data_IF_221353893197
#
_entry.id   IF_221353893197
#
_cell.length_a   1.000
_cell.length_b   1.000
_cell.length_c   1.000
_cell.angle_alpha   90.00
_cell.angle_beta   90.00
_cell.angle_gamma   90.00
#
_symmetry.space_group_name_H-M   'P 1'
#
loop_
_entity.id
_entity.type
_entity.pdbx_description
1 polymer ?
#
# COMPACT_ATOMS: atom_id res chain seq x y z
N UNK A 1 -12.55 20.63 28.64
CA UNK A 1 -13.08 19.96 27.63
C UNK A 1 -12.24 20.86 26.05
N UNK A 2 -11.97 22.39 26.29
CA UNK A 2 -11.52 23.04 24.93
C UNK A 2 -10.01 23.00 24.76
N UNK A 3 -9.58 22.50 26.09
CA UNK A 3 -7.75 22.38 25.75
C UNK A 3 -7.45 21.17 25.59
N UNK A 4 -7.95 19.82 25.34
CA UNK A 4 -7.50 19.04 24.80
C UNK A 4 -7.70 18.84 23.34
N UNK A 5 -8.42 19.15 23.06
CA UNK A 5 -9.48 19.52 21.14
C UNK A 5 -8.22 20.05 20.21
N UNK A 6 -7.63 21.26 21.45
CA UNK A 6 -6.55 22.08 20.98
C UNK A 6 -5.20 21.61 20.53
N UNK A 7 -4.94 20.49 21.67
CA UNK A 7 -3.77 19.36 21.43
C UNK A 7 -3.64 18.54 20.71
N UNK A 8 -5.13 18.12 20.37
CA UNK A 8 -5.06 16.77 19.45
C UNK A 8 -4.79 18.03 17.98
N UNK A 9 -5.14 18.95 17.66
CA UNK A 9 -5.83 19.71 16.61
C UNK A 9 -3.90 20.05 16.42
N UNK A 10 -3.05 20.32 16.87
CA UNK A 10 -1.97 20.85 17.17
C UNK A 10 -1.25 19.93 16.74
N UNK A 11 -1.33 18.66 17.40
CA UNK A 11 -0.55 17.07 17.05
C UNK A 11 -1.06 16.52 15.79
N UNK A 12 -1.98 16.89 15.34
CA UNK A 12 -3.13 16.38 14.29
C UNK A 12 -1.44 17.06 12.78
N UNK A 13 -1.78 18.51 13.27
CA UNK A 13 -1.00 19.08 11.95
C UNK A 13 0.27 18.48 11.97
N UNK A 14 1.06 18.56 13.02
CA UNK A 14 2.76 18.09 13.25
C UNK A 14 2.75 16.78 12.43
N UNK A 15 1.77 15.83 12.96
CA UNK A 15 1.73 14.27 12.13
C UNK A 15 1.63 14.62 11.23
N UNK A 16 0.63 14.83 10.32
CA UNK A 16 -0.12 14.61 9.14
C UNK A 16 0.40 15.15 7.83
N UNK A 17 1.15 13.98 6.76
CA UNK A 17 1.36 14.33 5.96
C UNK A 17 1.34 16.14 5.22
N UNK A 18 2.46 16.43 4.37
CA UNK A 18 1.68 18.01 3.76
C UNK A 18 1.14 17.48 2.59
N UNK A 19 -0.20 18.13 1.54
CA UNK A 19 -0.88 18.04 0.72
C UNK A 19 0.13 17.55 -0.61
N UNK A 20 1.61 18.12 -0.51
CA UNK A 20 2.48 17.92 -1.58
C UNK A 20 3.13 16.63 -1.28
N UNK A 21 3.30 16.39 0.00
CA UNK A 21 3.77 14.64 0.08
C UNK A 21 2.81 14.21 0.01
N UNK A 22 1.99 13.70 0.36
CA UNK A 22 1.11 12.67 -0.02
C UNK A 22 0.68 12.76 -1.58
N UNK A 23 0.80 13.66 -2.08
CA UNK A 23 0.77 14.07 -3.67
C UNK A 23 1.81 13.08 -4.32
N UNK A 24 3.26 13.35 -3.79
CA UNK A 24 4.18 12.62 -4.34
C UNK A 24 4.10 11.74 -3.77
N UNK A 25 3.72 10.85 -2.82
CA UNK A 25 3.40 9.53 -2.64
C UNK A 25 2.47 8.51 -3.65
N UNK A 26 1.48 8.95 -3.63
CA UNK A 26 0.35 8.66 -4.51
C UNK A 26 0.66 8.67 -6.37
N UNK A 27 1.31 9.78 -6.67
CA UNK A 27 2.34 9.97 -8.00
C UNK A 27 2.87 8.82 -8.09
N UNK A 28 4.06 8.85 -7.58
CA UNK A 28 5.06 8.01 -7.61
C UNK A 28 4.61 6.28 -6.79
N UNK A 29 3.90 5.74 -6.38
CA UNK A 29 3.47 4.88 -6.34
C UNK A 29 2.69 4.25 -7.84
N UNK A 30 1.48 5.21 -8.24
CA UNK A 30 0.87 4.93 -9.94
C UNK A 30 2.05 5.10 -10.91
N UNK A 31 3.19 5.36 -10.54
CA UNK A 31 4.17 5.11 -11.58
C UNK A 31 4.71 3.87 -11.76
N UNK A 32 5.08 3.64 -10.14
CA UNK A 32 5.76 1.88 -9.92
C UNK A 32 4.64 1.18 -10.32
N UNK A 33 3.04 1.17 -10.25
CA UNK A 33 2.26 0.32 -10.53
C UNK A 33 1.92 0.47 -11.87
N UNK A 34 2.77 1.03 -12.49
CA UNK A 34 2.28 1.02 -14.42
C UNK A 34 3.63 0.37 -14.78
N UNK A 35 4.75 0.46 -13.93
CA UNK A 35 6.09 -0.18 -14.26
C UNK A 35 5.68 -1.54 -14.49
N UNK A 36 5.71 -1.84 -12.89
CA UNK A 36 4.55 -3.82 -12.31
C UNK A 36 4.15 -4.48 -13.85
N UNK A 37 3.32 -3.79 -13.80
CA UNK A 37 2.01 -4.21 -14.77
C UNK A 37 2.39 -4.34 -16.27
N UNK A 38 3.73 -3.41 -17.10
CA UNK A 38 4.32 -3.63 -17.97
C UNK A 38 5.28 -4.49 -18.01
N UNK A 39 6.00 -4.93 -17.07
CA UNK A 39 6.62 -5.60 -16.62
C UNK A 39 6.35 -7.04 -16.51
N UNK A 40 4.85 -7.01 -16.57
CA UNK A 40 4.03 -8.21 -16.69
C UNK A 40 3.02 -8.54 -17.40
N UNK A 41 3.45 -7.69 -18.58
CA UNK A 41 2.66 -7.75 -19.40
C UNK A 41 2.38 -9.43 -19.91
N UNK A 42 0.92 -9.62 -19.72
CA UNK A 42 0.37 -11.46 -20.20
C UNK A 42 0.22 -11.92 -19.27
N UNK A 43 0.75 -11.34 -18.27
CA UNK A 43 0.21 -12.41 -16.73
C UNK A 43 -1.51 -12.47 -16.94
N UNK A 44 -2.02 -11.19 -16.65
CA UNK A 44 -3.44 -10.97 -16.71
C UNK A 44 -3.69 -9.89 -15.34
N UNK A 45 -2.28 -9.23 -14.84
CA UNK A 45 -2.12 -8.81 -13.89
C UNK A 45 -3.00 -7.14 -13.30
N UNK A 46 -3.35 -6.67 -12.22
CA UNK A 46 -3.34 -5.82 -12.24
C UNK A 46 -2.77 -5.27 -10.63
N UNK A 47 -1.92 -3.38 -10.57
CA UNK A 47 -1.33 -3.32 -9.69
C UNK A 47 -2.33 -2.49 -8.51
N UNK A 48 -2.50 -2.45 -7.40
CA UNK A 48 -3.18 -1.93 -6.31
C UNK A 48 -2.26 -1.05 -5.33
N UNK A 49 -2.56 0.18 -5.03
CA UNK A 49 -1.65 0.93 -4.30
C UNK A 49 -2.72 1.15 -3.21
N UNK A 50 -2.49 0.16 -2.16
CA UNK A 50 -3.20 -0.24 -0.85
C UNK A 50 -2.20 0.94 0.71
N UNK A 51 -2.78 0.40 1.59
CA UNK A 51 -2.17 0.86 2.75
C UNK A 51 -2.44 2.07 3.29
N UNK A 52 -1.70 2.89 4.10
CA UNK A 52 -2.09 3.94 4.65
C UNK A 52 -2.31 5.15 3.57
N UNK A 53 -0.77 5.43 3.14
CA UNK A 53 -0.83 6.41 2.27
C UNK A 53 -1.92 6.85 1.52
N UNK A 54 -2.09 5.13 0.88
CA UNK A 54 -3.71 5.32 -0.27
C UNK A 54 -4.78 5.87 0.47
N UNK A 55 -5.06 5.93 1.58
CA UNK A 55 -6.36 5.76 2.24
C UNK A 55 -6.01 7.90 3.01
N UNK A 56 -4.90 8.41 2.70
CA UNK A 56 -5.28 9.74 3.41
C UNK A 56 -4.70 9.35 5.21
N UNK A 57 -3.55 8.71 5.79
CA UNK A 57 -3.96 7.73 7.00
C UNK A 57 -2.63 7.50 7.43
N UNK A 58 -1.35 7.91 6.51
CA UNK A 58 -0.13 7.61 7.04
C UNK A 58 0.20 8.94 7.98
N UNK A 59 1.58 8.72 8.58
CA UNK A 59 2.14 10.01 9.07
C UNK A 59 3.06 10.32 8.24
N UNK A 60 3.28 11.78 8.86
CA UNK A 60 4.35 12.79 8.17
C UNK A 60 5.73 11.70 7.66
N UNK A 61 6.42 12.02 6.73
CA UNK A 61 7.37 11.14 6.92
C UNK A 61 7.54 9.72 6.59
N UNK A 62 6.71 8.89 6.53
CA UNK A 62 6.23 7.64 6.76
C UNK A 62 6.96 7.04 5.44
N UNK A 63 6.76 7.54 4.50
CA UNK A 63 6.97 7.26 3.04
C UNK A 63 6.49 6.12 2.83
N UNK A 64 5.74 5.28 3.31
CA UNK A 64 5.78 3.69 2.50
C UNK A 64 4.49 3.31 2.02
N UNK A 65 4.99 2.94 0.65
CA UNK A 65 4.34 2.69 -0.45
C UNK A 65 3.84 0.93 -0.43
N UNK A 66 2.67 0.70 -0.28
CA UNK A 66 1.87 -0.64 -0.32
C UNK A 66 1.25 -1.18 -1.44
N UNK A 67 2.37 -1.98 -2.42
CA UNK A 67 2.00 -2.33 -3.86
C UNK A 67 1.64 -4.19 -4.39
N UNK A 68 0.20 -3.81 -4.30
CA UNK A 68 -0.46 -5.31 -4.32
C UNK A 68 -0.56 -5.76 -5.72
N UNK A 69 0.18 -7.06 -6.09
CA UNK A 69 0.16 -7.31 -7.53
C UNK A 69 -0.83 -8.43 -7.66
N UNK A 70 -1.98 -8.24 -8.38
CA UNK A 70 -3.26 -8.74 -8.20
C UNK A 70 -3.16 -9.76 -9.55
N UNK A 71 -2.72 -11.16 -9.12
CA UNK A 71 -2.81 -11.96 -10.41
C UNK A 71 -4.28 -12.64 -10.43
N UNK A 72 -4.57 -13.69 -11.71
CA UNK A 72 -5.30 -14.23 -11.94
C UNK A 72 -5.25 -15.83 -10.67
N UNK A 73 -6.45 -16.17 -10.64
CA UNK A 73 -6.79 -16.89 -9.56
C UNK A 73 -6.25 -18.99 -9.81
N UNK A 74 -6.10 -18.80 -11.61
CA UNK A 74 -6.02 -20.18 -11.83
C UNK A 74 -3.75 -20.72 -12.00
N UNK A 75 -3.29 -19.43 -11.16
CA UNK A 75 -2.09 -19.40 -11.05
C UNK A 75 -1.72 -20.28 -9.17
N UNK A 76 -0.43 -20.62 -9.33
CA UNK A 76 -0.11 -21.20 -8.23
C UNK A 76 0.90 -20.17 -7.04
N UNK A 77 0.71 -20.22 -5.90
CA UNK A 77 1.48 -19.25 -4.77
C UNK A 77 3.24 -18.66 -5.93
N UNK A 78 3.71 -20.04 -5.66
CA UNK A 78 5.08 -20.31 -6.41
C UNK A 78 5.13 -19.38 -7.54
N UNK A 79 4.55 -19.23 -8.77
CA UNK A 79 4.44 -18.53 -9.56
C UNK A 79 4.05 -17.01 -9.70
N UNK A 80 3.46 -16.80 -8.69
CA UNK A 80 2.87 -15.35 -8.34
C UNK A 80 4.15 -14.50 -8.10
N UNK A 81 4.92 -14.86 -7.15
CA UNK A 81 6.26 -14.95 -5.96
C UNK A 81 7.33 -14.38 -7.28
N UNK A 82 7.55 -15.58 -7.85
CA UNK A 82 8.67 -15.91 -8.98
C UNK A 82 8.37 -14.48 -9.71
N UNK A 83 6.72 -14.62 -10.58
CA UNK A 83 6.93 -13.78 -11.43
C UNK A 83 6.91 -12.15 -11.39
N UNK A 84 6.07 -11.87 -9.57
CA UNK A 84 6.31 -10.46 -8.72
C UNK A 84 7.58 -9.82 -8.80
N UNK A 85 8.94 -10.90 -8.04
CA UNK A 85 10.14 -10.48 -7.74
C UNK A 85 10.79 -10.49 -9.23
N UNK A 86 11.10 -11.11 -10.35
CA UNK A 86 11.21 -10.94 -11.45
C UNK A 86 11.14 -9.56 -12.18
N UNK A 87 9.54 -8.74 -12.10
CA UNK A 87 9.41 -8.01 -12.48
C UNK A 87 9.95 -6.57 -11.68
N UNK A 88 9.78 -6.44 -10.14
CA UNK A 88 10.46 -5.64 -9.38
C UNK A 88 11.82 -5.33 -9.46
N UNK A 89 12.60 -6.76 -9.76
CA UNK A 89 13.91 -6.53 -10.06
C UNK A 89 14.39 -5.83 -11.08
N UNK A 90 12.97 -5.74 -12.26
CA UNK A 90 13.77 -4.56 -13.11
C UNK A 90 13.38 -3.39 -13.01
N UNK A 91 13.28 -2.50 -12.05
CA UNK A 91 13.03 -1.67 -11.32
C UNK A 91 14.35 -1.02 -10.60
N UNK A 92 15.58 -0.10 -11.35
CA UNK A 92 16.42 0.32 -10.28
C UNK A 92 16.30 0.43 -8.94
N UNK A 93 17.18 -0.40 -7.83
CA UNK A 93 17.11 -0.71 -6.68
C UNK A 93 17.68 -1.56 -5.81
N UNK A 94 17.84 -1.68 -4.63
CA UNK A 94 18.49 -2.94 -4.22
C UNK A 94 17.08 -3.26 -3.43
N UNK A 95 16.59 -4.01 -3.71
CA UNK A 95 15.59 -5.30 -3.38
C UNK A 95 16.04 -6.53 -2.82
N UNK A 96 14.80 -6.68 -1.15
CA UNK A 96 14.97 -7.40 -0.35
C UNK A 96 14.10 -8.04 -0.17
N UNK A 97 14.34 -9.55 -0.39
CA UNK A 97 12.92 -10.31 0.15
C UNK A 97 12.10 -10.34 1.94
N UNK A 98 11.27 -9.97 1.76
CA UNK A 98 10.53 -10.64 3.14
C UNK A 98 10.08 -11.28 3.57
N UNK A 99 9.52 -11.93 4.46
CA UNK A 99 8.99 -13.33 4.85
C UNK A 99 7.38 -12.52 5.36
N UNK A 100 6.42 -13.08 5.02
CA UNK A 100 5.24 -13.27 5.87
C UNK A 100 4.23 -14.30 5.19
N UNK A 101 2.60 -14.63 5.12
CA UNK A 101 2.37 -15.41 4.62
C UNK A 101 3.03 -15.64 3.04
N UNK A 102 3.07 -14.40 2.13
CA UNK A 102 3.19 -14.34 0.75
C UNK A 102 4.90 -14.07 1.24
N UNK A 103 6.04 -14.05 0.72
CA UNK A 103 7.39 -13.59 0.28
C UNK A 103 7.09 -12.13 -0.73
N UNK A 104 7.21 -11.42 0.38
CA UNK A 104 7.73 -10.34 -0.51
C UNK A 104 8.52 -9.37 -0.65
N UNK A 105 9.02 -8.24 -1.40
CA UNK A 105 10.01 -7.72 -2.06
C UNK A 105 9.67 -6.28 -1.36
N UNK A 106 10.97 -5.95 -0.87
CA UNK A 106 10.52 -4.11 -0.06
C UNK A 106 12.26 -3.71 -0.82
N UNK A 107 12.09 -2.07 -1.38
CA UNK A 107 13.02 -1.38 -1.69
C UNK A 107 12.94 0.17 -1.15
N UNK A 108 14.23 0.46 -1.04
CA UNK A 108 14.19 2.33 -0.87
C UNK A 108 14.29 2.58 -2.52
N UNK A 109 13.19 3.69 -2.74
CA UNK A 109 13.39 4.34 -4.01
C UNK A 109 13.23 5.70 -4.02
N UNK A 110 14.15 6.16 -3.78
CA UNK A 110 14.39 7.71 -3.55
C UNK A 110 14.08 8.19 -2.21
N UNK A 111 12.89 8.78 -1.66
CA UNK A 111 12.32 9.16 -0.28
C UNK A 111 11.21 7.97 -0.03
N UNK A 112 10.94 6.95 -1.30
CA UNK A 112 9.80 6.10 -0.53
C UNK A 112 11.02 4.62 -0.45
N UNK A 113 9.98 4.08 0.68
CA UNK A 113 9.97 2.58 0.82
C UNK A 113 8.80 1.70 0.34
N UNK A 114 9.07 1.14 -0.58
CA UNK A 114 8.43 0.51 -1.88
C UNK A 114 8.15 -1.18 -1.28
N UNK A 115 7.39 -1.35 -1.00
CA UNK A 115 6.92 -3.08 -0.77
C UNK A 115 6.03 -3.40 -2.29
N UNK A 116 6.63 -4.41 -2.57
CA UNK A 116 5.69 -5.47 -3.85
C UNK A 116 5.34 -6.40 -3.39
N UNK A 117 3.77 -6.93 -3.19
CA UNK A 117 3.30 -7.64 -2.33
C UNK A 117 2.46 -8.62 -3.60
N UNK A 118 2.81 -9.97 -4.11
CA UNK A 118 2.34 -10.89 -4.85
C UNK A 118 0.80 -11.54 -3.90
N UNK A 119 -0.37 -11.29 -4.48
CA UNK A 119 -1.84 -11.46 -4.13
C UNK A 119 -2.57 -11.92 -5.32
N UNK A 120 -3.74 -12.94 -5.04
CA UNK A 120 -4.80 -13.30 -5.69
C UNK A 120 -5.66 -12.26 -5.58
N UNK A 121 -6.07 -12.02 -7.43
CA UNK A 121 -7.61 -11.09 -7.27
C UNK A 121 -8.83 -12.08 -6.58
N UNK A 122 -9.46 -11.12 -5.67
CA UNK A 122 -10.28 -11.70 -5.25
C UNK A 122 -11.62 -10.58 -5.24
N UNK A 123 -12.70 -11.75 -5.44
CA UNK A 123 -14.12 -10.48 -5.41
C UNK A 123 -14.86 -10.74 -3.78
N UNK A 124 -15.61 -9.27 -3.68
CA UNK A 124 -16.05 -9.47 -2.16
C UNK A 124 -16.74 -10.49 -1.86
N UNK A 125 -17.17 -11.01 -2.27
CA UNK A 125 -18.28 -12.52 -1.73
C UNK A 125 -16.89 -13.90 -2.03
N UNK A 126 -16.08 -14.06 -2.37
CA UNK A 126 -15.16 -14.94 -3.37
C UNK A 126 -14.79 -15.67 -1.91
N UNK A 127 -14.14 -16.71 -2.11
CA UNK A 127 -13.23 -17.64 -1.16
C UNK A 127 -11.74 -17.24 -1.24
N UNK A 128 -11.72 -16.94 0.13
CA UNK A 128 -9.79 -16.76 0.51
C UNK A 128 -8.94 -18.26 0.30
N UNK A 129 -8.22 -17.14 -0.63
CA UNK A 129 -6.64 -18.38 -0.78
C UNK A 129 -5.87 -17.78 0.09
N UNK A 130 -5.67 -16.91 0.38
CA UNK A 130 -4.21 -16.37 0.92
C UNK A 130 -5.28 -14.95 1.84
N UNK A 131 -4.08 -14.63 3.23
CA UNK A 131 -5.08 -13.80 3.75
C UNK A 131 -4.56 -12.32 3.32
N UNK A 132 -3.69 -12.31 2.52
CA UNK A 132 -2.96 -10.78 1.69
C UNK A 132 -4.02 -10.29 0.50
N UNK A 133 -4.75 -11.53 -0.08
CA UNK A 133 -5.86 -11.65 -0.72
C UNK A 133 -7.12 -10.49 -0.03
N UNK A 134 -6.82 -10.16 1.04
CA UNK A 134 -8.34 -9.41 1.86
C UNK A 134 -7.66 -7.59 1.30
N UNK A 135 -6.27 -7.99 1.76
CA UNK A 135 -5.79 -6.24 1.53
C UNK A 135 -7.05 -5.20 0.77
N UNK A 136 -6.54 -5.69 -0.96
CA UNK A 136 -7.48 -5.07 -1.61
C UNK A 136 -9.09 -4.34 -1.01
N UNK A 137 -9.58 -5.49 -0.79
CA UNK A 137 -11.25 -5.26 -0.02
C UNK A 137 -10.96 -4.63 0.56
N UNK A 138 -10.15 -4.65 1.77
CA UNK A 138 -10.04 -3.59 3.04
C UNK A 138 -9.88 -2.26 2.45
N UNK A 139 -9.11 -1.97 1.72
CA UNK A 139 -8.86 -0.47 1.02
C UNK A 139 -9.89 -0.24 0.63
N UNK A 140 -10.45 -0.79 -0.31
CA UNK A 140 -11.83 -0.47 -0.96
C UNK A 140 -12.94 -0.40 0.13
N UNK A 141 -13.21 -1.26 0.87
CA UNK A 141 -14.19 -0.34 2.42
C UNK A 141 -13.72 0.32 3.20
N UNK A 142 -12.81 0.57 3.48
CA UNK A 142 -12.19 1.64 4.41
C UNK A 142 -12.00 3.29 3.68
N UNK A 143 -11.58 3.10 2.26
CA UNK A 143 -11.63 4.38 1.44
C UNK A 143 -12.88 5.07 1.35
N UNK A 144 -14.35 3.59 1.28
CA UNK A 144 -15.75 4.33 1.41
C UNK A 144 -16.30 4.47 2.81
N UNK A 145 -15.52 4.20 3.94
CA UNK A 145 -16.22 4.83 4.95
C UNK A 145 -15.54 5.87 5.81
N UNK A 146 -14.12 6.13 5.33
CA UNK A 146 -13.12 6.96 6.18
C UNK A 146 -13.91 8.36 5.71
N UNK A 147 -14.17 9.20 6.12
CA UNK A 147 -14.41 10.77 6.42
C UNK A 147 -13.01 11.44 6.30
N UNK A 148 -13.05 12.72 5.82
CA UNK A 148 -11.76 13.05 6.78
C UNK A 148 -11.38 13.70 7.83
N UNK A 149 -12.20 13.94 9.21
CA UNK A 149 -12.05 13.68 10.11
C UNK A 149 -11.97 12.24 10.54
N UNK A 150 -12.48 11.30 10.63
CA UNK A 150 -11.81 10.42 10.67
C UNK A 150 -10.69 9.64 10.60
N UNK A 151 -9.75 10.23 9.15
CA UNK A 151 -8.75 10.05 8.94
C UNK A 151 -7.38 10.82 9.93
N UNK A 152 -7.62 12.08 10.17
CA UNK A 152 -7.09 12.63 11.14
C UNK A 152 -6.70 11.77 12.56
N UNK A 153 -8.45 11.42 13.05
CA UNK A 153 -8.37 10.81 14.52
C UNK A 153 -7.71 9.21 14.31
N UNK A 154 -7.40 8.04 13.29
CA UNK A 154 -7.06 7.64 12.86
C UNK A 154 -5.05 8.00 13.17
N UNK A 155 -4.44 9.26 12.91
CA UNK A 155 -3.21 9.70 12.64
C UNK A 155 -2.84 9.92 14.07
N UNK A 156 -4.11 10.39 14.86
CA UNK A 156 -3.51 10.68 16.41
C UNK A 156 -3.87 9.23 16.90
N UNK A 157 -4.59 8.40 16.74
CA UNK A 157 -4.72 7.24 17.44
C UNK A 157 -3.19 6.19 17.26
N UNK A 158 -2.36 6.29 16.00
CA UNK A 158 -1.09 5.55 15.57
C UNK A 158 -0.10 6.51 15.98
N UNK A 159 -0.04 8.16 16.61
CA UNK A 159 1.29 8.36 17.49
C UNK A 159 1.08 8.07 18.63
N UNK A 160 -0.34 7.72 19.33
CA UNK A 160 -0.64 7.66 20.70
C UNK A 160 -0.17 6.40 20.86
N UNK A 161 0.12 5.40 20.01
CA UNK A 161 0.18 3.89 20.03
C UNK A 161 1.92 3.36 19.53
#
# INVERSE_FOLDING_TARGET
MKGAEKIFAEVALEISPMPAEAKREKEFALEICRILEKNLKGEGVECAFVGSAARDTGLKDDNDLDLFVQFPRDKSEDYIVKKTFEAARKIPGEWVTHYAEHPYLQAQLGAFKVEVIPCFRMAANGELKSAVDRSPLHMAYLQEKLTPPQRRDVRLLKKLL
#
